data_IF_850850159193
#
_entry.id   IF_850850159193
#
_cell.length_a   1.000
_cell.length_b   1.000
_cell.length_c   1.000
_cell.angle_alpha   90.00
_cell.angle_beta   90.00
_cell.angle_gamma   90.00
#
_symmetry.space_group_name_H-M   'P 1'
#
loop_
_entity.id
_entity.type
_entity.pdbx_description
1 polymer ?
#
# COMPACT_ATOMS: atom_id res chain seq x y z
N UNK A 1 20.35 -7.36 4.32
CA UNK A 1 18.86 -8.37 5.07
C UNK A 1 18.57 -7.13 5.58
N UNK A 2 17.30 -6.56 5.77
CA UNK A 2 16.95 -5.35 6.83
C UNK A 2 15.29 -5.69 6.19
N UNK A 3 14.12 -6.48 6.41
CA UNK A 3 12.89 -5.97 5.81
C UNK A 3 12.01 -5.21 7.59
N UNK A 4 12.29 -4.31 7.97
CA UNK A 4 11.67 -4.01 8.76
C UNK A 4 10.21 -4.17 8.70
N UNK A 5 9.33 -5.03 9.53
CA UNK A 5 8.41 -5.61 9.41
C UNK A 5 7.46 -5.23 10.86
N UNK A 6 8.07 -3.71 11.47
CA UNK A 6 7.44 -3.10 11.99
C UNK A 6 6.28 -2.14 11.55
N UNK A 7 5.22 -2.92 11.29
CA UNK A 7 3.75 -2.15 10.42
C UNK A 7 3.50 -1.43 11.77
N UNK A 8 3.65 0.50 11.63
CA UNK A 8 3.53 1.48 12.85
C UNK A 8 1.54 1.32 12.61
N UNK A 9 1.10 1.17 13.40
CA UNK A 9 -0.89 1.75 13.54
C UNK A 9 -0.41 3.16 13.24
N UNK A 10 -1.71 3.50 12.73
CA UNK A 10 -1.46 5.26 12.19
C UNK A 10 -0.64 5.61 11.08
N UNK A 11 -0.30 4.88 10.43
CA UNK A 11 1.02 5.25 9.62
C UNK A 11 1.20 4.13 8.11
N UNK A 12 1.30 2.62 8.46
CA UNK A 12 1.40 1.61 7.43
C UNK A 12 -0.35 1.11 7.95
N UNK A 13 -0.95 0.86 8.62
CA UNK A 13 -2.22 0.70 8.62
C UNK A 13 -2.89 1.40 9.75
N UNK A 14 -4.35 1.30 9.73
CA UNK A 14 -5.33 1.57 11.02
C UNK A 14 -6.41 0.38 11.62
N UNK A 15 -6.92 0.88 12.39
CA UNK A 15 -8.13 -0.45 12.73
C UNK A 15 -9.21 0.45 12.28
N UNK A 16 -10.00 -0.09 11.14
CA UNK A 16 -11.15 0.35 11.52
C UNK A 16 -12.24 -0.60 11.54
N UNK A 17 -13.56 -0.73 12.34
CA UNK A 17 -14.66 -1.66 12.43
C UNK A 17 -13.56 -3.22 13.06
N UNK A 18 -12.85 -3.11 13.63
CA UNK A 18 -11.81 -4.70 13.65
C UNK A 18 -11.27 -5.25 12.25
N UNK A 19 -11.28 -4.31 11.32
CA UNK A 19 -10.42 -4.59 10.36
C UNK A 19 -8.66 -3.91 10.09
N UNK A 20 -8.08 -4.45 9.93
CA UNK A 20 -6.67 -3.86 9.32
C UNK A 20 -6.83 -2.97 8.10
N UNK A 21 -6.67 -2.30 8.23
CA UNK A 21 -6.80 -1.16 6.85
C UNK A 21 -5.54 -0.47 6.64
N UNK A 22 -4.82 -1.03 5.73
CA UNK A 22 -3.56 -0.39 4.67
C UNK A 22 -3.59 0.57 4.68
N UNK A 23 -3.10 1.29 4.97
CA UNK A 23 -2.74 2.75 4.14
C UNK A 23 -1.78 2.49 2.60
N UNK A 24 -2.01 3.59 1.67
CA UNK A 24 -1.55 3.99 0.56
C UNK A 24 -0.09 3.62 1.18
N UNK A 25 0.79 4.61 2.17
CA UNK A 25 2.26 4.32 2.26
C UNK A 25 2.62 2.84 2.44
N UNK A 26 1.91 2.15 2.99
CA UNK A 26 2.17 0.84 2.85
C UNK A 26 2.09 0.21 1.78
N UNK A 27 1.08 0.35 1.29
CA UNK A 27 1.19 -0.26 -0.38
C UNK A 27 2.25 0.58 -1.15
N UNK A 28 2.51 1.63 -1.01
CA UNK A 28 3.90 2.20 -2.08
C UNK A 28 4.87 1.36 -0.74
N UNK A 29 5.30 1.52 0.07
CA UNK A 29 6.55 -0.02 0.58
C UNK A 29 6.15 -1.03 -0.16
N UNK A 30 5.33 -1.72 -0.13
CA UNK A 30 5.27 -3.22 -0.26
C UNK A 30 6.01 -3.08 -1.92
N UNK A 31 5.65 -2.13 -2.56
CA UNK A 31 6.24 -1.71 -3.70
C UNK A 31 5.63 -2.92 -5.07
N UNK A 32 4.20 -3.10 -4.92
CA UNK A 32 3.76 -4.30 -6.09
C UNK A 32 2.10 -4.30 -5.91
N UNK A 33 1.77 -4.05 -6.49
CA UNK A 33 0.38 -4.20 -6.97
C UNK A 33 -0.34 -5.47 -6.76
N UNK A 34 -0.90 -5.96 -5.53
CA UNK A 34 -1.35 -7.00 -5.79
C UNK A 34 -3.05 -8.00 -6.33
N UNK A 35 -3.44 -7.01 -7.27
CA UNK A 35 -4.88 -7.15 -8.07
C UNK A 35 -5.78 -7.69 -7.32
N UNK A 36 -6.01 -7.18 -6.10
CA UNK A 36 -7.00 -6.96 -5.09
C UNK A 36 -8.18 -6.42 -5.22
N UNK A 37 -7.70 -5.08 -5.80
CA UNK A 37 -8.68 -4.07 -6.02
C UNK A 37 -8.88 -3.21 -5.04
N UNK A 38 -7.88 -2.47 -3.82
CA UNK A 38 -7.85 -2.59 -2.76
C UNK A 38 -8.71 -0.29 -3.06
N UNK A 39 -8.85 0.11 -2.13
CA UNK A 39 -9.58 1.66 -2.13
C UNK A 39 -8.90 2.52 -2.27
N UNK A 40 -7.83 2.21 -1.44
CA UNK A 40 -6.42 3.53 -1.40
C UNK A 40 -5.32 2.96 -2.40
N UNK A 41 -5.74 2.12 -3.27
CA UNK A 41 -4.42 1.55 -4.46
C UNK A 41 -3.45 2.91 -4.94
N UNK A 42 -2.26 2.86 -4.55
CA UNK A 42 -1.44 4.13 -5.30
C UNK A 42 -0.87 3.40 -6.45
N UNK A 43 -1.32 2.70 -6.87
CA UNK A 43 -0.97 1.56 -8.33
C UNK A 43 -1.80 2.56 -9.02
N UNK A 44 -1.68 2.86 -10.30
CA UNK A 44 -2.32 3.25 -11.73
C UNK A 44 -1.71 2.53 -13.16
N UNK A 45 -2.25 1.57 -13.70
CA UNK A 45 -3.65 1.08 -13.50
C UNK A 45 -4.53 0.55 -12.50
N UNK A 46 -5.49 0.70 -12.21
CA UNK A 46 -5.99 -0.36 -10.59
C UNK A 46 -5.53 -1.55 -10.81
N UNK A 47 -5.42 -2.52 -10.28
CA UNK A 47 -6.01 -4.03 -10.04
C UNK A 47 -4.79 -4.74 -10.85
N UNK A 48 -3.95 -4.21 -11.68
CA UNK A 48 -2.81 -5.14 -12.19
C UNK A 48 -1.90 -5.68 -11.56
N UNK A 49 -1.67 -7.36 -11.39
CA UNK A 49 -0.94 -7.77 -10.75
C UNK A 49 1.00 -7.57 -10.60
N UNK A 50 1.09 -7.44 -9.99
CA UNK A 50 2.64 -6.89 -9.67
C UNK A 50 3.11 -5.60 -10.35
N UNK A 51 1.94 -4.95 -10.72
CA UNK A 51 2.43 -3.73 -11.29
C UNK A 51 3.04 -2.62 -10.07
N UNK A 52 4.20 -1.82 -10.30
CA UNK A 52 4.78 -0.88 -9.60
C UNK A 52 4.46 0.81 -9.46
N UNK A 53 3.92 1.02 -11.23
CA UNK A 53 3.85 2.39 -11.59
C UNK A 53 2.73 2.94 -10.36
N UNK A 54 3.23 3.75 -9.73
CA UNK A 54 2.10 4.81 -8.79
C UNK A 54 1.24 5.89 -9.50
N UNK A 55 0.10 5.72 -9.10
CA UNK A 55 -0.61 7.21 -9.84
C UNK A 55 0.25 8.42 -9.36
N UNK A 56 0.28 9.64 -10.59
CA UNK A 56 0.33 10.94 -10.56
C UNK A 56 0.23 11.64 -9.17
N UNK A 57 1.62 11.94 -8.36
CA UNK A 57 1.51 12.46 -7.04
C UNK A 57 1.92 11.52 -5.98
N UNK A 58 2.52 10.54 -6.09
CA UNK A 58 2.97 9.50 -5.02
C UNK A 58 4.42 9.14 -5.78
N UNK A 59 5.20 9.72 -4.50
CA UNK A 59 6.58 9.14 -4.68
C UNK A 59 6.11 8.36 -3.51
N UNK A 60 7.41 7.47 -3.49
CA UNK A 60 8.67 6.36 -2.44
C UNK A 60 9.33 7.70 -1.90
N UNK A 61 8.79 8.24 -0.61
CA UNK A 61 9.72 9.18 0.23
C UNK A 61 10.93 7.88 1.08
#
# INVERSE_FOLDING_TARGET
MGFNSDLTEGVDFYLENGYRVMTERYLINRGYCCSNGCRHCPYWPKAQKGNTNLRTGLKRG
#
